data_IF_612030250105
#
_entry.id   IF_612030250105
#
_cell.length_a   1.000
_cell.length_b   1.000
_cell.length_c   1.000
_cell.angle_alpha   90.00
_cell.angle_beta   90.00
_cell.angle_gamma   90.00
#
_symmetry.space_group_name_H-M   'P 1'
#
loop_
_entity.id
_entity.type
_entity.pdbx_description
1 polymer ?
#
# COMPACT_ATOMS: atom_id res chain seq x y z
N UNK A 1 -4.56 8.71 -31.45
CA UNK A 1 -3.28 9.75 -30.94
C UNK A 1 -3.47 9.62 -29.38
N UNK A 2 -2.15 8.40 -29.05
CA UNK A 2 -1.74 8.70 -27.49
C UNK A 2 -1.65 10.03 -27.27
N UNK A 3 -2.49 10.32 -26.21
CA UNK A 3 -2.52 11.59 -25.53
C UNK A 3 -1.92 10.89 -24.14
N UNK A 4 -0.60 10.90 -24.20
CA UNK A 4 0.26 10.78 -23.09
C UNK A 4 0.05 11.84 -21.95
N UNK A 5 -0.94 11.56 -21.27
CA UNK A 5 -0.80 13.00 -20.05
C UNK A 5 0.07 12.84 -19.67
N UNK A 6 0.34 14.30 -19.32
CA UNK A 6 1.38 14.32 -18.58
C UNK A 6 0.65 14.19 -16.66
N UNK A 7 1.46 13.40 -16.47
CA UNK A 7 0.76 13.58 -14.49
C UNK A 7 1.96 13.93 -14.52
N UNK A 8 1.48 15.58 -14.50
CA UNK A 8 2.19 16.50 -13.54
C UNK A 8 2.00 16.08 -12.04
N UNK A 9 3.10 15.25 -11.60
CA UNK A 9 3.05 14.79 -10.04
C UNK A 9 4.19 15.42 -10.02
N UNK A 10 4.02 16.44 -9.83
CA UNK A 10 5.57 17.65 -9.27
C UNK A 10 6.13 17.02 -7.72
N UNK A 11 6.20 15.63 -7.39
CA UNK A 11 7.69 15.64 -6.72
C UNK A 11 8.63 16.17 -6.98
N UNK A 12 9.64 17.01 -5.59
CA UNK A 12 10.60 17.60 -5.81
C UNK A 12 11.86 17.02 -6.75
N UNK A 13 12.02 16.29 -7.08
CA UNK A 13 12.81 15.87 -8.46
C UNK A 13 11.91 15.08 -9.99
N UNK A 14 10.98 15.81 -10.17
CA UNK A 14 10.35 15.69 -11.75
C UNK A 14 11.09 15.43 -12.56
N UNK A 15 10.71 13.64 -13.03
CA UNK A 15 11.47 12.95 -14.48
C UNK A 15 11.20 14.21 -15.56
N UNK A 16 10.18 15.29 -15.20
CA UNK A 16 9.79 16.10 -16.33
C UNK A 16 10.31 17.46 -16.79
N UNK A 17 11.53 17.17 -17.11
CA UNK A 17 12.24 17.94 -17.96
C UNK A 17 11.60 18.56 -18.97
N UNK A 18 10.87 19.61 -18.99
CA UNK A 18 10.68 20.07 -20.04
C UNK A 18 9.50 19.08 -20.75
N UNK A 19 8.39 18.28 -20.17
CA UNK A 19 7.46 17.64 -20.99
C UNK A 19 6.26 18.53 -21.51
N UNK A 20 6.29 19.23 -22.37
CA UNK A 20 5.26 20.06 -22.95
C UNK A 20 4.56 19.11 -23.82
N UNK A 21 2.91 18.81 -23.51
CA UNK A 21 2.09 18.33 -24.09
C UNK A 21 2.26 18.75 -25.62
N UNK A 22 2.44 18.45 -26.71
CA UNK A 22 2.27 19.05 -27.88
C UNK A 22 1.08 18.31 -28.99
N UNK A 23 0.41 18.77 -29.49
CA UNK A 23 -0.22 18.44 -30.59
C UNK A 23 0.25 18.68 -32.42
N UNK A 24 0.70 18.14 -32.65
CA UNK A 24 1.22 18.65 -34.04
C UNK A 24 0.05 18.35 -34.57
N UNK A 25 -0.41 19.71 -35.31
CA UNK A 25 -1.63 19.12 -36.76
C UNK A 25 -1.05 19.80 -38.07
N UNK A 26 -0.96 18.85 -38.78
CA UNK A 26 -0.68 18.71 -40.32
C UNK A 26 -1.96 19.71 -40.44
N UNK A 27 -1.40 20.28 -41.62
CA UNK A 27 -1.93 21.31 -42.61
C UNK A 27 -3.27 21.39 -43.16
N UNK A 28 -4.55 21.95 -42.53
CA UNK A 28 -5.84 21.80 -42.81
C UNK A 28 -6.36 20.84 -42.03
N UNK A 29 -5.64 20.54 -40.63
CA UNK A 29 -6.84 19.86 -39.58
C UNK A 29 -6.91 20.63 -39.04
N UNK A 30 -8.21 20.32 -37.98
CA UNK A 30 -8.57 21.51 -36.63
C UNK A 30 -9.05 20.20 -35.95
N UNK A 31 -8.34 20.26 -34.49
CA UNK A 31 -8.90 19.61 -33.41
C UNK A 31 -9.55 20.71 -32.74
N UNK A 32 -10.86 20.41 -31.73
CA UNK A 32 -12.04 20.57 -30.85
C UNK A 32 -11.80 19.73 -30.06
N UNK A 33 -12.07 20.47 -28.43
CA UNK A 33 -11.98 20.29 -27.61
C UNK A 33 -13.39 20.93 -26.70
N UNK A 34 -14.07 20.40 -26.08
CA UNK A 34 -15.16 21.38 -24.96
C UNK A 34 -14.91 21.32 -23.75
N UNK A 35 -15.00 22.25 -23.11
CA UNK A 35 -14.75 22.80 -21.59
C UNK A 35 -15.87 23.03 -21.19
N UNK A 36 -15.91 22.35 -19.71
CA UNK A 36 -17.30 22.68 -18.69
C UNK A 36 -16.95 23.57 -17.34
N UNK A 37 -17.23 24.64 -17.30
CA UNK A 37 -17.49 25.03 -16.07
C UNK A 37 -18.79 25.00 -14.98
N UNK A 38 -18.24 23.83 -14.25
CA UNK A 38 -19.87 23.96 -13.15
C UNK A 38 -19.54 24.96 -12.16
N UNK A 39 -20.48 26.00 -11.85
CA UNK A 39 -20.43 26.56 -10.56
C UNK A 39 -22.02 26.00 -9.70
N UNK A 40 -21.57 26.39 -8.66
CA UNK A 40 -22.72 25.87 -7.86
C UNK A 40 -22.67 25.78 -6.48
N UNK A 41 -23.46 25.30 -5.23
CA UNK A 41 -23.16 25.36 -4.00
C UNK A 41 -23.08 23.83 -3.90
N UNK A 42 -22.29 23.36 -2.82
CA UNK A 42 -21.98 22.59 -2.22
C UNK A 42 -23.03 21.83 -1.52
N UNK A 43 -23.57 20.40 -2.08
CA UNK A 43 -24.59 19.88 -1.21
C UNK A 43 -24.44 19.73 0.22
N UNK A 44 -23.18 19.38 0.45
CA UNK A 44 -22.42 19.62 1.85
C UNK A 44 -21.66 20.40 2.02
N UNK A 45 -21.13 20.75 2.98
CA UNK A 45 -20.09 21.55 3.18
C UNK A 45 -18.46 21.20 2.77
N UNK A 46 -17.52 21.76 2.59
CA UNK A 46 -16.35 21.09 2.34
C UNK A 46 -16.38 19.49 1.29
N UNK A 47 -17.55 19.31 0.31
CA UNK A 47 -17.43 18.50 -0.29
C UNK A 47 -17.72 18.95 -1.69
N UNK A 48 -17.42 20.00 -2.09
CA UNK A 48 -17.99 20.66 -3.19
C UNK A 48 -17.11 19.10 -4.52
N UNK A 49 -16.15 19.08 -4.24
CA UNK A 49 -15.13 17.98 -5.07
C UNK A 49 -16.52 17.04 -5.53
N UNK A 50 -16.84 16.37 -4.41
CA UNK A 50 -17.72 14.79 -4.81
C UNK A 50 -19.09 15.42 -5.60
N UNK A 51 -19.49 16.91 -5.96
CA UNK A 51 -20.66 17.36 -6.56
C UNK A 51 -19.93 17.21 -8.22
N UNK A 52 -18.48 17.60 -8.17
CA UNK A 52 -18.20 18.11 -9.33
C UNK A 52 -17.66 16.86 -9.99
N UNK A 53 -17.59 15.61 -9.63
CA UNK A 53 -17.41 14.40 -9.90
C UNK A 53 -18.55 13.80 -10.23
N UNK A 54 -19.71 13.92 -9.61
CA UNK A 54 -21.00 13.34 -10.05
C UNK A 54 -21.06 14.14 -11.58
N UNK A 55 -21.30 15.44 -11.93
CA UNK A 55 -21.58 15.50 -12.59
C UNK A 55 -20.69 15.70 -13.86
N UNK A 56 -19.31 15.44 -13.59
CA UNK A 56 -18.48 14.82 -14.26
C UNK A 56 -18.79 13.76 -15.05
N UNK A 57 -19.06 12.81 -14.45
CA UNK A 57 -19.43 11.13 -14.16
C UNK A 57 -21.04 11.20 -15.28
N UNK A 58 -21.83 12.03 -15.26
CA UNK A 58 -22.86 12.15 -15.46
C UNK A 58 -23.07 13.18 -17.13
N UNK A 59 -22.18 14.23 -17.33
CA UNK A 59 -21.99 14.75 -18.83
C UNK A 59 -21.26 14.49 -19.58
N UNK A 60 -19.51 13.24 -19.14
CA UNK A 60 -19.05 13.11 -19.94
C UNK A 60 -19.14 11.21 -20.12
N UNK A 61 -20.04 10.74 -19.43
CA UNK A 61 -20.76 9.82 -19.86
C UNK A 61 -19.79 8.92 -19.46
N UNK A 62 -18.83 8.56 -18.63
CA UNK A 62 -17.96 7.92 -18.76
C UNK A 62 -18.65 6.09 -17.96
N UNK A 63 -17.97 5.08 -18.90
CA UNK A 63 -18.86 4.56 -18.76
C UNK A 63 -17.01 3.64 -18.79
N UNK A 64 -17.54 2.90 -17.22
CA UNK A 64 -15.90 1.58 -16.60
C UNK A 64 -15.96 0.65 -17.63
N UNK A 65 -15.11 0.53 -18.51
CA UNK A 65 -15.33 -0.72 -19.52
C UNK A 65 -14.40 -2.03 -18.85
N UNK A 66 -14.89 -3.14 -18.23
CA UNK A 66 -14.30 -3.76 -17.96
C UNK A 66 -12.98 -4.49 -18.87
N UNK A 67 -12.14 -4.97 -18.38
CA UNK A 67 -10.99 -5.09 -19.00
C UNK A 67 -11.68 -6.41 -19.47
N UNK A 68 -11.27 -6.64 -20.98
CA UNK A 68 -11.52 -8.23 -21.91
C UNK A 68 -11.36 -9.33 -21.26
N UNK A 69 -9.97 -9.57 -20.37
CA UNK A 69 -9.53 -10.66 -19.75
C UNK A 69 -9.09 -10.12 -18.53
N UNK A 70 -10.22 -10.49 -17.53
CA UNK A 70 -9.42 -10.23 -16.03
C UNK A 70 -8.21 -10.98 -15.70
N UNK A 71 -8.11 -12.22 -16.57
CA UNK A 71 -7.22 -13.12 -16.08
C UNK A 71 -5.73 -12.71 -16.33
N UNK A 72 -5.75 -12.37 -17.78
CA UNK A 72 -4.42 -11.74 -18.47
C UNK A 72 -4.38 -10.71 -17.11
N UNK A 73 -5.01 -10.23 -16.81
CA UNK A 73 -4.34 -8.99 -15.88
C UNK A 73 -3.70 -9.51 -14.62
N UNK A 74 -4.65 -10.63 -13.91
CA UNK A 74 -4.17 -11.16 -12.72
C UNK A 74 -2.97 -11.89 -12.94
N UNK A 75 -2.69 -12.36 -14.17
CA UNK A 75 -1.54 -13.09 -13.97
C UNK A 75 -0.60 -12.32 -14.48
N UNK A 76 -0.66 -11.48 -15.44
CA UNK A 76 0.10 -10.18 -15.40
C UNK A 76 1.16 -9.82 -14.34
N UNK A 77 -0.20 -9.15 -13.58
CA UNK A 77 0.17 -8.66 -12.05
C UNK A 77 0.93 -9.43 -11.08
N UNK A 78 0.66 -11.24 -10.89
CA UNK A 78 1.65 -12.05 -10.55
C UNK A 78 2.76 -12.12 -11.08
N UNK A 79 2.84 -12.28 -12.19
CA UNK A 79 4.09 -11.80 -12.76
C UNK A 79 5.25 -10.91 -12.56
N UNK A 80 4.46 -9.95 -12.54
CA UNK A 80 4.85 -8.06 -11.96
C UNK A 80 5.60 -8.49 -10.52
N UNK A 81 4.59 -9.27 -9.56
CA UNK A 81 5.09 -9.29 -8.00
C UNK A 81 6.59 -10.13 -7.85
N UNK A 82 6.55 -11.16 -8.68
CA UNK A 82 7.34 -12.49 -9.15
C UNK A 82 8.65 -11.60 -9.71
N UNK A 83 8.61 -10.83 -10.35
CA UNK A 83 9.43 -9.85 -10.30
C UNK A 83 10.54 -8.88 -9.57
N UNK A 84 9.66 -8.40 -8.61
CA UNK A 84 9.74 -7.62 -7.88
C UNK A 84 10.66 -8.53 -6.45
N UNK A 85 10.02 -9.76 -6.65
CA UNK A 85 10.70 -11.09 -5.53
C UNK A 85 12.09 -10.62 -5.42
N UNK A 86 12.11 -10.47 -4.13
CA UNK A 86 13.75 -10.35 -4.17
C UNK A 86 14.60 -11.42 -2.70
N UNK A 87 15.86 -12.11 -2.96
CA UNK A 87 16.34 -12.64 -1.54
C UNK A 87 17.16 -11.66 -1.08
N UNK A 88 17.19 -11.39 0.21
CA UNK A 88 18.24 -10.57 0.97
C UNK A 88 19.00 -11.35 2.39
N UNK A 89 19.51 -11.18 3.13
CA UNK A 89 20.59 -12.33 3.83
C UNK A 89 19.25 -12.58 4.56
N UNK A 90 18.09 -11.79 5.45
CA UNK A 90 16.83 -11.88 5.90
C UNK A 90 15.88 -13.11 5.38
N UNK A 91 16.31 -13.23 4.60
CA UNK A 91 15.05 -13.69 3.43
C UNK A 91 14.27 -13.49 2.29
N UNK A 92 13.04 -13.64 1.75
CA UNK A 92 12.34 -12.93 0.98
C UNK A 92 11.54 -12.28 1.05
N UNK A 93 11.95 -10.93 -0.42
CA UNK A 93 11.07 -9.69 0.32
C UNK A 93 10.34 -8.93 -0.85
N UNK A 94 9.84 -8.23 -1.33
CA UNK A 94 9.47 -7.52 -2.40
C UNK A 94 10.00 -6.11 -2.40
N UNK A 95 10.57 -6.03 -3.52
CA UNK A 95 10.99 -4.56 -4.00
C UNK A 95 9.63 -3.38 -4.04
N UNK A 96 9.76 -2.23 -3.71
CA UNK A 96 8.67 -1.49 -4.10
C UNK A 96 8.50 -0.89 -4.93
N UNK A 97 9.62 -1.17 -6.28
CA UNK A 97 9.43 -1.40 -7.88
C UNK A 97 10.24 -0.78 -8.76
N UNK A 98 10.33 -0.55 -9.72
CA UNK A 98 11.60 -0.44 -10.68
C UNK A 98 11.82 1.26 -10.72
N UNK A 99 12.87 1.38 -10.82
CA UNK A 99 13.36 3.45 -11.19
C UNK A 99 14.33 3.06 -12.51
N UNK A 100 13.84 4.48 -13.35
CA UNK A 100 14.39 4.74 -14.17
C UNK A 100 15.84 5.07 -13.69
N UNK A 101 16.73 4.80 -14.51
CA UNK A 101 18.37 5.16 -14.78
C UNK A 101 18.33 6.33 -15.68
N UNK A 102 19.37 7.43 -15.81
CA UNK A 102 19.79 8.21 -16.44
C UNK A 102 19.37 7.56 -18.43
N UNK A 103 19.25 6.70 -18.33
CA UNK A 103 19.01 6.27 -19.86
C UNK A 103 17.51 5.37 -20.11
N UNK A 104 17.02 5.94 -18.96
CA UNK A 104 15.71 5.08 -19.16
C UNK A 104 15.52 3.68 -18.93
N UNK A 105 16.49 2.85 -18.23
CA UNK A 105 16.61 1.91 -18.19
C UNK A 105 16.12 1.97 -17.09
N UNK A 106 15.22 0.71 -16.83
CA UNK A 106 14.04 0.12 -15.55
C UNK A 106 15.24 -0.85 -15.08
N UNK A 107 15.42 -0.56 -13.13
CA UNK A 107 15.87 -1.00 -12.85
C UNK A 107 15.72 -1.65 -11.11
N UNK A 108 15.55 -2.96 -10.75
CA UNK A 108 14.58 -3.05 -9.60
C UNK A 108 14.87 -2.33 -8.22
N UNK A 109 14.40 -1.78 -7.71
CA UNK A 109 15.12 -1.07 -6.53
C UNK A 109 14.97 -1.80 -5.29
N UNK A 110 16.41 -1.39 -4.61
CA UNK A 110 16.81 -2.25 -3.48
C UNK A 110 16.14 -1.50 -2.12
N UNK A 111 14.67 -0.75 -1.83
CA UNK A 111 13.92 -0.67 -0.58
C UNK A 111 12.61 -1.75 -0.90
N UNK A 112 12.39 -1.84 0.56
CA UNK A 112 11.56 -3.28 1.00
C UNK A 112 10.90 -2.58 1.82
N UNK A 113 9.32 -2.11 2.08
CA UNK A 113 8.45 -1.75 3.14
C UNK A 113 7.69 -3.38 3.08
N UNK A 114 7.13 -2.68 4.25
CA UNK A 114 6.26 -4.34 5.04
C UNK A 114 4.74 -3.88 4.36
N UNK A 115 4.15 -2.22 4.31
CA UNK A 115 3.12 -2.27 4.10
C UNK A 115 2.93 -0.92 3.15
N UNK A 116 2.52 0.08 3.09
CA UNK A 116 1.81 1.01 2.40
C UNK A 116 2.57 0.92 1.09
N UNK A 117 4.08 1.16 0.73
CA UNK A 117 4.52 1.81 -1.08
C UNK A 117 4.76 -0.02 -0.81
N UNK A 118 5.89 -0.48 0.10
CA UNK A 118 6.06 -2.14 -0.30
C UNK A 118 5.34 -3.00 -0.28
N UNK A 119 3.67 -2.81 0.17
CA UNK A 119 2.91 -3.74 -0.07
C UNK A 119 3.17 -5.65 0.40
N UNK A 120 4.22 -5.31 0.97
CA UNK A 120 4.85 -6.83 1.51
C UNK A 120 3.83 -7.74 1.92
N UNK A 121 3.29 -7.47 2.93
CA UNK A 121 1.92 -7.94 3.66
C UNK A 121 0.86 -8.29 2.94
N UNK A 122 0.09 -7.23 2.27
CA UNK A 122 -0.83 -7.47 1.24
C UNK A 122 -0.43 -8.27 0.03
N UNK A 123 0.45 -7.99 -0.71
CA UNK A 123 0.83 -8.96 -1.65
C UNK A 123 1.06 -10.61 -1.12
N UNK A 124 1.58 -10.79 -0.08
CA UNK A 124 1.43 -12.32 0.25
C UNK A 124 0.16 -12.98 0.84
N UNK A 125 -0.53 -11.61 1.66
CA UNK A 125 -1.79 -12.41 1.92
C UNK A 125 -2.83 -12.58 0.23
N UNK A 126 -2.80 -12.17 -1.13
CA UNK A 126 -2.89 -12.52 -2.15
C UNK A 126 -2.50 -13.88 -3.16
N UNK A 127 -0.97 -13.82 -2.24
CA UNK A 127 -0.66 -15.45 -3.04
C UNK A 127 -1.51 -16.31 -1.94
N UNK A 128 -1.20 -16.08 -1.06
CA UNK A 128 -2.44 -17.21 0.09
C UNK A 128 -3.82 -17.19 -0.60
N UNK A 129 -4.54 -16.13 -0.95
CA UNK A 129 -5.49 -16.32 -1.29
C UNK A 129 -5.44 -17.47 -2.51
N UNK A 130 -5.11 -16.79 -3.75
CA UNK A 130 -4.39 -17.81 -4.99
C UNK A 130 -4.46 -18.82 -4.38
N UNK A 131 -2.91 -19.42 -3.91
CA UNK A 131 -3.31 -21.15 -3.56
C UNK A 131 -4.35 -21.61 -2.70
N UNK A 132 -5.13 -20.93 -1.98
CA UNK A 132 -6.27 -21.38 -1.35
C UNK A 132 -7.32 -22.25 -2.58
N UNK A 133 -7.35 -21.09 -4.04
CA UNK A 133 -8.32 -21.15 -4.82
C UNK A 133 -7.82 -21.99 -6.22
N UNK A 134 -6.64 -22.03 -5.90
CA UNK A 134 -6.13 -22.72 -7.23
C UNK A 134 -5.07 -23.88 -7.20
N UNK A 135 -4.49 -23.77 -5.73
CA UNK A 135 -3.19 -24.82 -5.05
C UNK A 135 -1.70 -24.73 -5.75
N UNK A 136 -1.47 -23.36 -6.14
CA UNK A 136 -0.50 -22.87 -6.55
C UNK A 136 0.45 -23.12 -5.46
N UNK A 137 1.39 -24.19 -5.29
CA UNK A 137 2.43 -24.19 -4.25
C UNK A 137 3.69 -23.30 -4.03
N UNK A 138 3.86 -22.36 -5.05
CA UNK A 138 4.80 -21.42 -5.59
C UNK A 138 4.71 -20.52 -5.13
N UNK A 139 3.10 -19.74 -4.66
CA UNK A 139 2.57 -18.40 -4.18
C UNK A 139 2.62 -19.17 -2.92
N UNK A 140 1.88 -19.92 -2.18
CA UNK A 140 1.92 -20.53 -0.80
C UNK A 140 3.53 -20.24 -0.28
N UNK A 141 4.79 -20.94 -0.92
CA UNK A 141 6.18 -21.01 -0.27
C UNK A 141 6.40 -19.83 -0.14
N UNK A 142 6.20 -18.60 -1.33
CA UNK A 142 6.84 -17.89 -1.21
C UNK A 142 5.79 -16.24 -0.48
N UNK A 143 4.25 -16.55 -0.28
CA UNK A 143 3.75 -15.63 0.72
C UNK A 143 4.41 -16.17 1.98
N UNK A 144 4.38 -17.09 2.55
CA UNK A 144 5.12 -17.65 3.65
C UNK A 144 6.20 -17.23 4.15
N UNK A 145 7.63 -17.52 3.10
CA UNK A 145 8.62 -17.07 3.29
C UNK A 145 8.71 -15.19 3.17
N UNK A 146 7.66 -14.49 2.44
CA UNK A 146 7.77 -13.17 2.50
C UNK A 146 7.63 -12.57 4.23
N UNK A 147 6.48 -13.50 4.97
CA UNK A 147 5.51 -12.83 5.91
C UNK A 147 7.05 -13.49 7.07
N UNK A 148 7.50 -15.34 7.13
CA UNK A 148 8.30 -15.13 7.76
C UNK A 148 9.52 -14.18 7.75
N UNK A 149 10.21 -13.77 6.76
CA UNK A 149 11.13 -12.69 6.85
C UNK A 149 10.88 -11.69 7.32
N UNK A 150 9.80 -10.99 7.30
CA UNK A 150 9.53 -9.91 7.70
C UNK A 150 9.15 -9.71 9.29
N UNK A 151 8.77 -11.34 10.12
CA UNK A 151 8.50 -11.44 11.69
C UNK A 151 9.76 -10.86 12.17
N UNK A 152 11.40 -10.94 11.30
CA UNK A 152 12.62 -9.97 11.91
C UNK A 152 12.94 -9.26 12.42
N UNK A 153 12.02 -8.57 11.81
CA UNK A 153 11.74 -6.97 11.88
C UNK A 153 11.14 -6.51 13.26
N UNK A 154 9.96 -7.22 13.82
CA UNK A 154 9.77 -7.36 15.14
C UNK A 154 10.85 -7.07 16.49
N UNK A 155 10.20 -6.07 17.12
CA UNK A 155 10.68 -5.66 18.25
C UNK A 155 9.79 -5.84 19.68
N UNK A 156 10.03 -5.77 20.79
CA UNK A 156 10.41 -6.61 21.91
C UNK A 156 9.03 -5.89 22.84
N UNK A 157 8.79 -4.46 22.12
CA UNK A 157 7.79 -3.65 22.58
C UNK A 157 6.55 -3.23 21.72
N UNK A 158 6.56 -4.49 20.87
CA UNK A 158 5.41 -4.74 20.03
C UNK A 158 5.34 -3.93 18.56
N UNK A 159 6.29 -3.16 18.40
CA UNK A 159 6.05 -2.69 17.35
C UNK A 159 7.00 -3.40 15.91
N UNK A 160 7.02 -3.10 15.12
CA UNK A 160 8.37 -3.38 13.83
C UNK A 160 9.36 -2.49 13.30
N UNK A 161 10.04 -2.50 12.48
CA UNK A 161 10.59 -1.89 11.64
C UNK A 161 9.86 -2.17 10.27
N UNK A 162 9.44 -0.78 9.39
CA UNK A 162 8.62 -0.81 8.18
C UNK A 162 9.64 -1.33 7.18
N UNK A 163 11.12 -1.29 7.21
CA UNK A 163 11.99 -1.07 6.35
C UNK A 163 13.30 -1.92 6.62
N UNK A 164 12.98 -3.27 5.59
CA UNK A 164 14.69 -3.73 5.86
C UNK A 164 16.02 -3.01 6.05
N UNK A 165 15.83 -1.91 5.14
CA UNK A 165 17.28 -0.79 5.48
C UNK A 165 17.51 -0.54 6.76
N UNK A 166 16.46 -0.21 7.51
CA UNK A 166 16.60 0.25 8.80
C UNK A 166 17.10 -0.61 9.38
N UNK A 167 16.99 -1.53 9.53
CA UNK A 167 17.13 -2.78 10.53
C UNK A 167 18.89 -2.31 10.61
N UNK A 168 19.58 -1.85 11.93
CA UNK A 168 21.00 -1.69 11.60
C UNK A 168 20.99 -0.17 11.37
N UNK A 169 19.94 0.40 11.03
CA UNK A 169 20.50 2.21 10.25
C UNK A 169 19.88 2.56 11.61
N UNK A 170 20.51 4.12 11.35
CA UNK A 170 20.01 5.16 12.05
C UNK A 170 18.50 5.92 12.27
N UNK A 171 17.64 5.46 11.20
CA UNK A 171 16.31 5.70 11.01
C UNK A 171 15.73 4.61 11.51
N UNK A 172 14.96 4.85 12.70
CA UNK A 172 13.79 4.03 13.21
C UNK A 172 12.24 4.46 12.67
N UNK A 173 12.37 5.22 12.26
CA UNK A 173 10.90 6.05 12.41
C UNK A 173 9.99 4.96 12.02
N UNK A 174 8.89 4.69 11.80
CA UNK A 174 7.76 4.12 11.20
C UNK A 174 6.52 4.63 11.64
N UNK A 175 5.91 4.57 10.36
CA UNK A 175 4.66 5.85 9.82
C UNK A 175 3.42 4.82 10.08
N UNK A 176 2.27 5.28 10.60
CA UNK A 176 0.80 4.58 11.01
C UNK A 176 0.56 4.09 9.74
N UNK A 177 1.30 4.43 8.03
CA UNK A 177 0.48 3.84 6.87
C UNK A 177 0.55 2.41 7.11
N UNK A 178 2.11 2.28 6.98
CA UNK A 178 2.75 0.91 7.28
C UNK A 178 2.77 -0.14 8.51
N UNK A 179 2.18 0.82 9.28
CA UNK A 179 2.08 -0.58 10.65
C UNK A 179 0.92 -0.68 10.94
N UNK A 180 -0.23 0.01 10.02
CA UNK A 180 -2.31 -0.58 10.35
C UNK A 180 -1.71 -1.12 9.36
N UNK A 181 -1.30 -1.33 7.85
CA UNK A 181 -1.39 -2.17 6.84
C UNK A 181 -0.86 -3.13 7.35
N UNK A 182 0.54 -3.18 7.74
CA UNK A 182 0.91 -4.57 8.04
C UNK A 182 0.03 -5.46 9.39
N UNK A 183 -0.27 -4.86 9.76
CA UNK A 183 -1.20 -5.25 10.90
C UNK A 183 -2.45 -5.92 10.36
N UNK A 184 -2.87 -5.31 9.78
CA UNK A 184 -4.46 -5.41 9.12
C UNK A 184 -3.68 -6.92 8.59
N UNK A 185 -3.26 -6.35 7.57
CA UNK A 185 -2.82 -8.02 6.68
C UNK A 185 -2.18 -8.97 7.41
N UNK A 186 -1.15 -9.16 7.73
CA UNK A 186 -1.04 -10.17 8.99
C UNK A 186 -2.20 -10.72 10.09
N UNK A 187 -2.84 -10.56 10.52
CA UNK A 187 -4.40 -10.95 10.91
C UNK A 187 -5.17 -11.22 10.22
N UNK A 188 -5.23 -11.36 8.44
CA UNK A 188 -6.23 -11.77 7.69
C UNK A 188 -5.27 -12.75 7.22
N UNK A 189 -3.64 -12.74 7.05
CA UNK A 189 -2.78 -13.52 6.82
C UNK A 189 -3.00 -14.90 7.45
N UNK A 190 -2.95 -14.95 8.96
CA UNK A 190 -3.14 -15.66 10.04
C UNK A 190 -4.39 -16.40 9.70
N UNK A 191 -5.87 -15.73 9.36
CA UNK A 191 -6.89 -16.23 9.35
C UNK A 191 -6.97 -17.23 7.88
N UNK A 192 -6.52 -16.75 6.97
CA UNK A 192 -6.07 -18.15 5.94
C UNK A 192 -5.35 -19.00 5.64
N UNK A 193 -4.12 -18.68 6.83
CA UNK A 193 -3.20 -19.65 7.09
C UNK A 193 -3.76 -20.72 7.96
N UNK A 194 -4.83 -20.14 9.12
CA UNK A 194 -5.81 -21.53 10.00
C UNK A 194 -6.48 -22.23 8.87
N UNK A 195 -7.55 -21.38 7.51
CA UNK A 195 -8.20 -22.30 6.85
C UNK A 195 -7.55 -23.16 5.93
N UNK A 196 -6.69 -23.05 6.09
CA UNK A 196 -5.14 -23.77 5.19
C UNK A 196 -4.76 -24.84 6.19
N UNK A 197 -4.93 -25.26 7.10
CA UNK A 197 -3.86 -25.53 8.31
C UNK A 197 -3.08 -25.64 8.68
N UNK A 198 -2.45 -24.42 8.31
CA UNK A 198 -1.12 -23.91 8.50
C UNK A 198 -1.39 -22.87 10.17
N UNK A 199 -0.35 -23.72 10.49
CA UNK A 199 -0.02 -22.84 12.40
C UNK A 199 0.87 -21.81 11.74
N UNK A 200 0.60 -20.81 12.28
CA UNK A 200 1.64 -19.35 11.92
C UNK A 200 0.82 -18.46 13.29
N UNK A 201 0.74 -18.84 14.46
CA UNK A 201 0.36 -17.62 15.67
C UNK A 201 1.43 -16.74 15.78
N UNK A 202 2.45 -16.54 15.16
CA UNK A 202 3.49 -15.75 15.16
C UNK A 202 3.23 -14.05 14.29
N UNK A 203 2.16 -15.04 13.15
CA UNK A 203 1.51 -13.90 12.41
C UNK A 203 0.59 -12.87 13.15
N UNK A 204 -0.44 -13.36 13.75
CA UNK A 204 -1.45 -13.06 15.05
C UNK A 204 -0.58 -12.09 15.86
N UNK A 205 0.14 -12.70 16.37
CA UNK A 205 0.82 -11.88 17.31
C UNK A 205 1.53 -10.44 16.77
N UNK A 206 2.29 -10.77 15.65
CA UNK A 206 2.55 -8.93 15.15
C UNK A 206 1.27 -8.22 14.89
N UNK A 207 0.28 -8.76 14.51
CA UNK A 207 -0.67 -7.99 14.56
C UNK A 207 -1.49 -7.34 15.82
N UNK A 208 -1.09 -8.21 16.78
CA UNK A 208 -1.97 -7.63 18.32
C UNK A 208 -0.44 -6.93 19.06
N UNK A 209 0.54 -7.12 19.08
CA UNK A 209 1.65 -6.42 19.42
C UNK A 209 1.72 -4.81 18.81
N UNK A 210 1.18 -4.37 17.17
CA UNK A 210 1.08 -3.44 17.02
C UNK A 210 -0.07 -2.41 17.31
N UNK A 211 -1.51 -3.10 17.23
CA UNK A 211 -2.32 -3.27 17.94
C UNK A 211 -2.68 -2.78 19.39
N UNK A 212 -2.04 -3.11 20.17
CA UNK A 212 -1.55 -3.33 21.76
C UNK A 212 -0.98 -2.04 21.73
N UNK A 213 0.32 -2.02 21.18
CA UNK A 213 1.17 -0.51 21.64
C UNK A 213 0.50 0.52 21.10
N UNK A 214 -0.28 0.39 20.54
CA UNK A 214 -1.64 1.70 20.01
C UNK A 214 -2.27 2.31 20.66
N UNK A 215 -3.35 1.04 21.13
CA UNK A 215 -4.46 1.54 21.99
C UNK A 215 -3.47 2.21 23.27
N UNK A 216 -2.33 1.67 24.01
CA UNK A 216 -1.75 1.88 25.32
C UNK A 216 -1.55 3.03 24.86
N UNK A 217 -1.47 3.76 24.12
CA UNK A 217 -0.37 5.03 23.64
C UNK A 217 -1.68 6.22 23.27
N UNK A 218 -2.84 5.68 22.68
CA UNK A 218 -3.78 6.39 22.37
C UNK A 218 -4.14 7.62 23.41
N UNK A 219 -4.17 8.77 22.74
CA UNK A 219 -4.66 9.94 23.86
C UNK A 219 -5.48 10.97 22.68
N UNK A 220 -6.63 11.91 23.56
CA UNK A 220 -7.09 12.49 22.87
C UNK A 220 -7.03 13.63 21.94
N UNK A 221 -5.69 14.00 22.48
CA UNK A 221 -5.28 15.18 21.44
C UNK A 221 -4.38 14.55 20.50
N UNK A 222 -4.45 13.61 20.25
CA UNK A 222 -2.77 13.13 19.32
C UNK A 222 -3.89 11.79 18.65
N UNK A 223 -4.93 11.66 18.95
CA UNK A 223 -5.56 10.21 18.69
C UNK A 223 -4.19 8.74 18.46
N UNK A 224 -4.00 8.26 17.60
CA UNK A 224 -2.93 7.01 17.15
C UNK A 224 -1.78 7.74 16.91
N UNK A 225 -1.64 9.24 16.66
CA UNK A 225 -0.36 9.33 15.61
C UNK A 225 -0.11 9.27 14.36
N UNK A 226 1.31 9.86 14.01
CA UNK A 226 1.13 9.66 12.58
C UNK A 226 2.48 8.58 12.68
N UNK A 227 3.60 8.93 13.36
CA UNK A 227 4.88 8.12 13.40
C UNK A 227 5.20 8.06 14.90
N UNK A 228 6.32 6.76 14.83
CA UNK A 228 6.80 6.59 15.86
C UNK A 228 8.56 6.15 16.04
N UNK A 229 9.15 6.44 16.83
CA UNK A 229 10.13 6.23 16.67
C UNK A 229 10.11 4.51 17.15
N UNK A 230 10.48 3.24 16.58
CA UNK A 230 10.34 1.91 16.72
C UNK A 230 10.75 1.33 17.85
N UNK A 231 11.86 1.97 18.11
CA UNK A 231 12.84 1.38 19.08
C UNK A 231 12.87 1.58 19.89
N UNK A 232 12.33 3.21 20.61
CA UNK A 232 11.84 3.98 21.82
C UNK A 232 10.72 3.27 22.07
N UNK A 233 9.52 3.52 21.20
CA UNK A 233 8.13 3.73 20.67
C UNK A 233 7.54 5.20 21.08
N UNK A 234 8.50 6.34 20.95
CA UNK A 234 7.70 7.85 20.97
C UNK A 234 7.28 8.15 19.88
N UNK A 235 6.93 8.95 20.21
CA UNK A 235 5.55 9.38 18.83
C UNK A 235 6.52 10.95 18.46
N UNK A 236 7.30 10.74 17.20
CA UNK A 236 7.95 11.60 16.90
C UNK A 236 7.01 12.51 15.51
N UNK A 237 5.53 11.99 15.54
CA UNK A 237 4.76 12.86 14.50
C UNK A 237 3.67 12.75 14.85
N UNK A 238 2.53 13.36 15.49
CA UNK A 238 1.35 13.25 16.36
C UNK A 238 0.37 13.95 15.48
N UNK A 239 0.58 14.43 14.54
CA UNK A 239 -0.43 15.42 13.56
C UNK A 239 -0.85 14.68 12.83
N UNK A 240 -2.41 15.37 12.35
CA UNK A 240 -2.83 14.65 11.00
C UNK A 240 -3.65 13.49 11.26
N UNK A 241 -4.25 12.63 10.08
CA UNK A 241 -4.95 11.50 9.85
C UNK A 241 -4.90 10.28 9.81
N UNK A 242 -3.20 10.13 9.54
CA UNK A 242 -2.30 9.00 9.14
C UNK A 242 -2.57 7.87 10.47
N UNK A 243 -2.74 8.38 11.43
CA UNK A 243 -2.81 7.35 12.53
C UNK A 243 -4.44 6.47 12.19
N UNK A 244 -5.17 6.94 11.58
CA UNK A 244 -6.21 6.14 11.41
C UNK A 244 -6.43 4.70 10.74
N UNK A 245 -5.14 4.43 10.17
CA UNK A 245 -4.57 3.36 9.12
C UNK A 245 -4.50 2.08 10.15
N UNK A 246 -4.68 2.16 11.71
CA UNK A 246 -5.04 1.11 12.44
C UNK A 246 -6.16 0.98 12.90
N UNK A 247 -7.10 1.13 12.36
CA UNK A 247 -8.38 0.88 12.53
C UNK A 247 -8.76 -0.28 12.20
N UNK A 248 -8.45 -0.07 10.66
CA UNK A 248 -8.46 -1.53 10.10
C UNK A 248 -8.01 -2.92 10.51
N UNK A 249 -6.67 -2.77 11.15
CA UNK A 249 -5.79 -3.24 11.80
C UNK A 249 -6.76 -3.81 13.18
N UNK A 250 -7.02 -3.42 14.16
CA UNK A 250 -7.97 -3.37 15.38
C UNK A 250 -8.93 -4.04 15.02
N UNK A 251 -9.49 -3.85 13.89
CA UNK A 251 -10.77 -4.78 13.13
C UNK A 251 -10.67 -6.08 13.29
N UNK A 252 -10.09 -6.30 12.70
CA UNK A 252 -8.88 -7.90 11.69
C UNK A 252 -8.69 -8.41 13.05
N UNK A 253 -7.79 -7.88 14.12
CA UNK A 253 -7.31 -8.46 15.00
C UNK A 253 -8.54 -8.91 16.39
N UNK A 254 -9.34 -7.61 15.94
CA UNK A 254 -10.75 -8.18 16.69
C UNK A 254 -11.70 -9.13 16.73
N UNK A 255 -11.46 -9.89 15.08
CA UNK A 255 -12.08 -10.83 14.89
C UNK A 255 -11.01 -12.18 15.39
N UNK A 256 -9.85 -12.12 15.26
CA UNK A 256 -9.30 -13.36 15.64
C UNK A 256 -9.52 -13.36 17.29
N UNK A 257 -9.15 -12.30 17.66
CA UNK A 257 -9.21 -12.70 19.07
C UNK A 257 -10.35 -12.43 20.52
N UNK A 258 -11.71 -12.00 19.64
CA UNK A 258 -12.90 -11.42 20.46
C UNK A 258 -12.65 -10.16 21.83
N UNK A 259 -11.07 -9.85 21.36
CA UNK A 259 -10.61 -9.18 22.60
C UNK A 259 -11.22 -7.59 22.22
N UNK A 260 -12.07 -7.29 23.14
CA UNK A 260 -12.41 -5.97 23.53
C UNK A 260 -11.40 -4.89 23.79
N UNK A 261 -10.56 -3.92 23.16
CA UNK A 261 -9.81 -3.00 23.26
C UNK A 261 -10.74 -2.11 23.84
N UNK A 262 -10.79 -2.07 25.36
CA UNK A 262 -11.74 -1.09 26.41
C UNK A 262 -9.95 -0.25 26.88
#
# INVERSE_FOLDING_TARGET
PNIERPLSYTAKNAYTKNYEPKITLAPGKTVSFDAYIVTGVPYYKNFASANVQDIAIKYLKCTAELPENPEEIKNASFSFVDDLTTKIKEGTVLSIGFSPDENNIFTKQNHFEIGWCGQNAMFARLMLEEYAENGDKHKLETAVSILDTWLKARLNNGLMYICFESIGSSSHISDMCNLGYAAAEYAKCFRIAESLGLSKPEWLDTAIGICSFMIKNYSDGCGFGKAVDALTGDFVDTKGTVGAFIIPALLETYKETKNKYT
#
